data_IF_553032881390
#
_entry.id   IF_553032881390
#
_cell.length_a   1.000
_cell.length_b   1.000
_cell.length_c   1.000
_cell.angle_alpha   90.00
_cell.angle_beta   90.00
_cell.angle_gamma   90.00
#
_symmetry.space_group_name_H-M   'P 1'
#
loop_
_entity.id
_entity.type
_entity.pdbx_description
1 polymer ?
#
# COMPACT_ATOMS: atom_id res chain seq x y z
N UNK A 1 -40.97 -11.44 -15.24
CA UNK A 1 -40.14 -10.75 -14.56
C UNK A 1 -39.13 -11.40 -13.38
N UNK A 2 -38.30 -11.81 -14.20
CA UNK A 2 -37.09 -12.63 -12.89
C UNK A 2 -36.99 -11.09 -12.20
N UNK A 3 -36.89 -11.20 -10.69
CA UNK A 3 -36.37 -9.98 -9.63
C UNK A 3 -35.32 -9.94 -9.58
N UNK A 4 -34.37 -8.80 -9.36
CA UNK A 4 -32.63 -8.88 -9.47
C UNK A 4 -31.99 -9.98 -8.50
N UNK A 5 -32.94 -9.95 -7.01
CA UNK A 5 -32.48 -10.72 -6.37
C UNK A 5 -32.41 -11.96 -6.96
N UNK A 6 -33.53 -12.88 -7.60
CA UNK A 6 -33.44 -14.31 -8.28
C UNK A 6 -32.33 -14.54 -9.47
N UNK A 7 -31.69 -13.61 -10.15
CA UNK A 7 -31.13 -13.42 -11.27
C UNK A 7 -29.96 -13.34 -10.33
N UNK A 8 -29.55 -12.95 -8.80
CA UNK A 8 -28.24 -12.95 -8.30
C UNK A 8 -28.27 -14.17 -7.61
N UNK A 9 -29.59 -15.06 -7.33
CA UNK A 9 -29.72 -16.36 -5.92
C UNK A 9 -29.06 -17.42 -7.12
N UNK A 10 -29.40 -17.00 -9.13
CA UNK A 10 -29.07 -18.17 -9.93
C UNK A 10 -28.05 -18.03 -10.30
N UNK A 11 -27.40 -17.16 -10.17
CA UNK A 11 -26.28 -16.66 -10.79
C UNK A 11 -25.12 -17.37 -9.00
N UNK A 12 -25.58 -17.14 -8.39
CA UNK A 12 -24.94 -17.97 -6.81
C UNK A 12 -24.72 -19.46 -6.97
N UNK A 13 -25.93 -19.95 -7.67
CA UNK A 13 -26.10 -21.55 -7.50
C UNK A 13 -25.27 -21.82 -9.19
N UNK A 14 -24.87 -21.14 -9.72
CA UNK A 14 -23.85 -21.71 -10.90
C UNK A 14 -22.77 -21.62 -10.86
N UNK A 15 -22.16 -20.32 -9.41
CA UNK A 15 -20.91 -20.24 -8.87
C UNK A 15 -19.38 -21.27 -8.75
N UNK A 16 -19.04 -21.63 -10.02
CA UNK A 16 -18.07 -22.86 -9.58
C UNK A 16 -16.41 -21.44 -8.73
N UNK A 17 -17.31 -21.23 -7.40
CA UNK A 17 -16.46 -21.11 -6.66
C UNK A 17 -14.79 -21.51 -6.43
N UNK A 18 -14.49 -22.74 -7.40
CA UNK A 18 -12.61 -22.55 -8.02
C UNK A 18 -12.13 -21.24 -8.38
N UNK A 19 -13.36 -21.31 -9.68
CA UNK A 19 -12.82 -20.06 -10.68
C UNK A 19 -12.88 -18.56 -9.72
N UNK A 20 -13.74 -18.59 -8.86
CA UNK A 20 -13.65 -16.80 -8.37
C UNK A 20 -12.68 -16.88 -7.35
N UNK A 21 -11.89 -17.95 -6.65
CA UNK A 21 -10.49 -18.52 -5.94
C UNK A 21 -9.55 -18.38 -6.63
N UNK A 22 -9.53 -18.77 -7.79
CA UNK A 22 -8.58 -18.52 -8.39
C UNK A 22 -7.87 -16.92 -9.05
N UNK A 23 -9.24 -16.31 -9.55
CA UNK A 23 -9.13 -15.16 -10.10
C UNK A 23 -8.60 -13.94 -8.58
N UNK A 24 -9.49 -14.13 -7.84
CA UNK A 24 -9.28 -13.42 -6.36
C UNK A 24 -8.08 -13.84 -6.07
N UNK A 25 -7.13 -14.85 -5.87
CA UNK A 25 -6.14 -14.89 -5.59
C UNK A 25 -4.98 -14.48 -6.23
N UNK A 26 -5.35 -14.48 -7.41
CA UNK A 26 -3.82 -13.84 -8.62
C UNK A 26 -4.28 -11.99 -8.87
N UNK A 27 -5.44 -11.60 -8.53
CA UNK A 27 -5.81 -10.48 -8.16
C UNK A 27 -5.00 -9.53 -7.11
N UNK A 28 -5.21 -10.28 -5.95
CA UNK A 28 -4.76 -10.37 -4.78
C UNK A 28 -3.10 -10.43 -4.80
N UNK A 29 -2.80 -11.40 -5.36
CA UNK A 29 -1.03 -11.71 -5.37
C UNK A 29 -0.26 -10.19 -6.32
N UNK A 30 -1.47 -10.09 -7.74
CA UNK A 30 -0.58 -8.64 -8.32
C UNK A 30 -0.85 -7.50 -7.63
N UNK A 31 -1.30 -7.17 -6.78
CA UNK A 31 -2.14 -6.39 -6.15
C UNK A 31 -1.12 -5.71 -4.91
N UNK A 32 -0.84 -7.21 -4.46
CA UNK A 32 0.94 -7.58 -3.28
C UNK A 32 1.51 -6.95 -4.05
N UNK A 33 2.23 -7.23 -4.95
CA UNK A 33 2.97 -7.05 -5.92
C UNK A 33 3.38 -5.44 -5.89
N UNK A 34 2.42 -4.98 -6.41
CA UNK A 34 2.47 -3.23 -6.56
C UNK A 34 2.41 -2.42 -5.23
N UNK A 35 2.17 -3.14 -4.03
CA UNK A 35 2.05 -2.74 -2.55
C UNK A 35 4.39 -2.63 -2.47
N UNK A 36 4.59 -3.89 -2.31
CA UNK A 36 5.84 -4.53 -2.46
C UNK A 36 7.07 -3.42 -3.23
N UNK A 37 6.51 -3.08 -4.62
CA UNK A 37 7.46 -2.82 -5.62
C UNK A 37 7.12 -0.75 -5.18
N UNK A 38 5.70 -0.70 -4.78
CA UNK A 38 5.77 1.02 -4.45
C UNK A 38 6.33 1.26 -3.01
N UNK A 39 6.59 0.57 -2.23
CA UNK A 39 7.22 1.02 -1.32
C UNK A 39 8.42 -0.01 -0.59
N UNK A 40 9.52 0.41 -1.48
CA UNK A 40 10.98 -0.79 -1.68
C UNK A 40 11.77 -0.53 -0.39
N UNK A 41 11.40 0.15 0.70
CA UNK A 41 12.19 0.29 2.19
C UNK A 41 11.59 -0.48 3.16
N UNK A 42 10.36 -0.59 3.08
CA UNK A 42 9.46 -0.66 4.26
C UNK A 42 8.43 -2.01 3.41
N UNK A 43 8.26 -3.00 2.71
CA UNK A 43 7.54 -3.97 1.81
C UNK A 43 6.58 -4.52 3.03
N UNK A 44 7.47 -4.94 3.87
CA UNK A 44 6.54 -5.90 4.60
C UNK A 44 5.56 -5.22 5.92
N UNK A 45 5.81 -4.15 5.95
CA UNK A 45 5.14 -3.11 6.66
C UNK A 45 3.82 -2.61 6.17
N UNK A 46 4.30 -2.28 4.67
CA UNK A 46 3.39 -1.81 3.86
C UNK A 46 2.17 -2.68 3.66
N UNK A 47 2.41 -3.37 3.51
CA UNK A 47 1.66 -4.90 2.94
C UNK A 47 0.64 -5.29 4.66
N UNK A 48 1.34 -4.66 5.61
CA UNK A 48 0.55 -5.32 6.88
C UNK A 48 -0.41 -3.77 7.05
N UNK A 49 -0.57 -2.94 6.42
CA UNK A 49 -1.28 -1.54 6.67
C UNK A 49 -2.79 -1.94 6.21
N UNK A 50 -3.44 -0.97 6.83
CA UNK A 50 -5.12 -0.72 6.53
C UNK A 50 -5.40 -0.65 5.02
N UNK A 51 -4.74 0.50 4.55
CA UNK A 51 -4.77 0.85 2.92
C UNK A 51 -4.64 -0.25 2.43
N UNK A 52 -3.40 -0.89 2.36
CA UNK A 52 -2.95 -2.00 1.90
C UNK A 52 -3.92 -3.28 1.94
N UNK A 53 -4.68 -3.44 2.52
CA UNK A 53 -5.57 -4.49 2.71
C UNK A 53 -6.69 -4.53 1.90
N UNK A 54 -6.97 -3.40 2.50
CA UNK A 54 -8.85 -2.57 1.63
C UNK A 54 -8.48 -2.40 -0.06
N UNK A 55 -7.11 -2.16 -0.57
CA UNK A 55 -6.40 -1.98 -1.79
C UNK A 55 -6.58 -3.66 -2.64
N UNK A 56 -5.83 -4.23 -1.69
CA UNK A 56 -5.96 -5.93 -2.52
C UNK A 56 -7.34 -6.59 -2.25
N UNK A 57 -8.12 -6.29 -1.20
CA UNK A 57 -9.05 -6.78 -1.22
C UNK A 57 -10.58 -6.53 -2.30
N UNK A 58 -10.04 -4.57 -2.53
CA UNK A 58 -11.00 -4.18 -3.85
C UNK A 58 -10.88 -4.42 -4.81
N UNK A 59 -9.29 -5.37 -5.16
CA UNK A 59 -9.03 -5.08 -6.05
C UNK A 59 -9.35 -6.68 -6.85
N UNK A 60 -9.38 -7.39 -5.80
CA UNK A 60 -9.78 -9.06 -6.08
C UNK A 60 -11.51 -8.87 -6.11
N UNK A 61 -11.92 -8.18 -5.60
CA UNK A 61 -13.61 -8.21 -5.73
C UNK A 61 -13.84 -7.53 -7.21
N UNK A 62 -12.97 -6.29 -7.50
CA UNK A 62 -13.42 -5.90 -9.05
C UNK A 62 -12.98 -7.17 -9.94
N UNK A 63 -11.84 -7.78 -9.74
CA UNK A 63 -11.79 -9.31 -10.80
C UNK A 63 -12.40 -10.03 -10.71
N UNK A 64 -13.24 -10.41 -9.33
CA UNK A 64 -14.20 -11.25 -9.10
C UNK A 64 -15.49 -10.88 -9.93
N UNK A 65 -16.05 -9.67 -9.85
CA UNK A 65 -16.87 -8.95 -11.21
C UNK A 65 -16.75 -8.83 -12.36
N UNK A 66 -15.50 -8.30 -12.78
CA UNK A 66 -15.13 -8.59 -13.94
C UNK A 66 -15.05 -10.25 -14.57
N UNK A 67 -14.64 -11.27 -13.74
CA UNK A 67 -15.22 -13.44 -14.13
C UNK A 67 -16.55 -13.02 -14.18
N UNK A 68 -16.90 -12.84 -13.08
CA UNK A 68 -19.14 -12.84 -13.15
C UNK A 68 -19.19 -12.46 -14.48
N UNK A 69 -18.71 -10.82 -15.12
CA UNK A 69 -19.63 -10.33 -16.18
C UNK A 69 -19.16 -11.46 -17.62
N UNK A 70 -17.90 -11.77 -17.62
CA UNK A 70 -17.29 -12.47 -18.70
C UNK A 70 -17.98 -13.66 -18.75
N UNK A 71 -18.17 -14.47 -17.88
CA UNK A 71 -19.15 -15.78 -17.67
C UNK A 71 -20.58 -15.62 -18.05
N UNK A 72 -21.54 -14.48 -17.97
CA UNK A 72 -22.19 -14.22 -18.18
C UNK A 72 -22.81 -13.82 -19.75
N UNK A 73 -21.54 -13.54 -20.55
CA UNK A 73 -21.17 -12.96 -21.67
C UNK A 73 -21.14 -13.99 -22.52
N UNK A 74 -20.04 -15.05 -22.03
CA UNK A 74 -19.62 -16.51 -22.71
C UNK A 74 -19.57 -17.69 -21.56
N UNK A 75 -20.79 -18.31 -21.80
CA UNK A 75 -21.48 -19.03 -21.16
C UNK A 75 -20.01 -20.19 -20.79
N UNK A 76 -20.04 -20.79 -21.96
CA UNK A 76 -19.20 -22.06 -22.71
C UNK A 76 -16.98 -21.63 -22.53
N UNK A 77 -17.32 -20.64 -21.81
CA UNK A 77 -16.15 -20.34 -21.57
C UNK A 77 -15.01 -20.73 -20.41
N UNK A 78 -15.55 -21.29 -19.40
CA UNK A 78 -15.53 -21.43 -18.10
C UNK A 78 -14.73 -22.72 -17.61
N UNK A 79 -13.24 -22.01 -17.70
CA UNK A 79 -11.83 -22.87 -17.40
C UNK A 79 -11.32 -21.77 -16.50
N UNK A 80 -10.24 -22.55 -15.54
CA UNK A 80 -9.38 -22.28 -15.23
C UNK A 80 -8.23 -20.77 -15.72
N UNK A 81 -8.14 -21.59 -17.27
CA UNK A 81 -7.61 -20.43 -18.03
C UNK A 81 -7.94 -18.83 -18.21
N UNK A 82 -9.72 -19.03 -18.16
CA UNK A 82 -10.53 -17.90 -18.47
C UNK A 82 -10.23 -17.34 -17.06
N UNK A 83 -10.19 -17.65 -16.10
CA UNK A 83 -10.25 -17.18 -14.72
C UNK A 83 -8.72 -16.75 -14.23
N UNK A 84 -7.86 -17.40 -14.99
CA UNK A 84 -6.26 -16.50 -14.43
C UNK A 84 -5.85 -15.59 -15.46
N UNK A 85 -6.73 -15.76 -16.88
CA UNK A 85 -6.60 -14.45 -17.61
C UNK A 85 -7.46 -13.22 -17.45
N UNK A 86 -8.39 -13.70 -16.50
CA UNK A 86 -9.27 -12.57 -16.14
C UNK A 86 -8.58 -12.07 -15.29
N UNK A 87 -7.85 -12.59 -14.39
CA UNK A 87 -6.91 -12.05 -13.15
C UNK A 87 -5.70 -11.19 -13.41
N UNK A 88 -5.55 -11.42 -14.10
CA UNK A 88 -3.99 -10.42 -14.60
C UNK A 88 -4.75 -10.00 -15.28
N UNK A 89 -5.46 -9.63 -16.94
CA UNK A 89 -5.85 -8.90 -17.71
C UNK A 89 -6.88 -7.69 -17.37
N UNK A 90 -7.40 -7.92 -15.61
CA UNK A 90 -8.08 -6.69 -14.51
C UNK A 90 -6.96 -5.25 -14.65
N UNK A 91 -6.35 -6.40 -14.20
CA UNK A 91 -5.02 -5.05 -13.82
C UNK A 91 -4.35 -4.03 -14.75
N UNK A 92 -4.31 -4.62 -15.80
CA UNK A 92 -3.98 -3.96 -17.21
C UNK A 92 -5.52 -3.40 -18.07
N UNK A 93 -6.55 -3.82 -17.43
CA UNK A 93 -7.90 -3.19 -17.84
C UNK A 93 -7.71 -2.11 -16.93
N UNK A 94 -7.28 -1.36 -15.87
CA UNK A 94 -7.30 -0.74 -14.85
C UNK A 94 -6.42 0.56 -14.71
N UNK A 95 -4.79 -0.02 -15.66
CA UNK A 95 -3.93 0.99 -15.83
C UNK A 95 -4.49 1.87 -17.09
N UNK A 96 -4.98 0.57 -18.02
CA UNK A 96 -5.09 1.09 -19.42
C UNK A 96 -6.68 2.03 -19.67
N UNK A 97 -6.81 2.48 -18.59
CA UNK A 97 -7.87 3.29 -18.74
C UNK A 97 -9.28 3.48 -20.04
N UNK A 98 -9.31 2.01 -19.61
CA UNK A 98 -10.87 1.64 -20.74
C UNK A 98 -12.04 3.17 -19.78
N UNK A 99 -12.00 3.85 -20.51
CA UNK A 99 -13.10 4.96 -20.72
C UNK A 99 -14.52 4.30 -20.82
N UNK A 100 -14.96 3.75 -19.83
CA UNK A 100 -16.56 3.31 -19.72
C UNK A 100 -17.41 4.60 -19.89
N UNK A 101 -17.82 4.79 -21.26
CA UNK A 101 -18.99 5.90 -21.32
C UNK A 101 -19.99 6.07 -20.13
N UNK A 102 -20.26 6.58 -19.61
CA UNK A 102 -21.38 6.34 -18.92
C UNK A 102 -22.53 5.73 -20.29
N UNK A 103 -23.60 4.92 -19.94
CA UNK A 103 -24.05 4.28 -20.49
C UNK A 103 -25.26 5.29 -21.04
N UNK A 104 -25.98 6.29 -21.82
CA UNK A 104 -27.01 6.76 -22.08
C UNK A 104 -27.95 6.38 -21.79
N UNK A 105 -28.60 6.69 -20.34
CA UNK A 105 -29.52 6.31 -20.07
C UNK A 105 -30.73 7.20 -20.86
N UNK A 106 -31.32 6.50 -21.46
CA UNK A 106 -32.57 6.99 -22.99
C UNK A 106 -32.81 8.23 -23.10
N UNK A 107 -32.25 9.03 -23.99
CA UNK A 107 -33.66 10.32 -24.76
C UNK A 107 -34.62 10.59 -24.12
N UNK A 108 -35.50 10.82 -22.70
CA UNK A 108 -36.13 11.91 -22.71
C UNK A 108 -36.03 12.96 -22.37
N UNK A 109 -36.74 14.27 -23.04
CA UNK A 109 -36.59 15.68 -22.44
C UNK A 109 -36.77 15.39 -20.97
N UNK A 110 -36.16 16.41 -20.46
CA UNK A 110 -36.23 16.59 -18.78
C UNK A 110 -35.91 16.18 -17.78
N UNK A 111 -34.54 15.77 -17.46
CA UNK A 111 -34.00 15.77 -16.08
C UNK A 111 -32.20 15.86 -16.05
N UNK A 112 -31.59 16.49 -15.14
CA UNK A 112 -30.48 17.15 -15.21
C UNK A 112 -29.21 16.60 -15.26
N UNK A 113 -27.84 16.46 -15.85
CA UNK A 113 -26.62 16.02 -16.36
C UNK A 113 -27.13 14.92 -15.61
N UNK A 114 -26.47 13.28 -16.23
CA UNK A 114 -26.10 12.49 -15.74
C UNK A 114 -24.57 12.60 -14.88
N UNK A 115 -24.65 12.47 -13.76
CA UNK A 115 -23.26 12.42 -13.22
C UNK A 115 -22.59 10.84 -12.85
N UNK A 116 -22.42 10.52 -14.01
CA UNK A 116 -21.60 9.26 -14.50
C UNK A 116 -20.04 9.25 -13.98
N UNK A 117 -19.82 9.56 -12.87
CA UNK A 117 -18.30 9.26 -12.31
C UNK A 117 -17.65 7.76 -13.38
N UNK A 118 -16.93 8.04 -14.03
CA UNK A 118 -16.01 7.17 -14.86
C UNK A 118 -15.47 5.82 -13.73
N UNK A 119 -15.71 4.63 -14.30
CA UNK A 119 -14.98 3.51 -13.09
C UNK A 119 -13.57 3.37 -12.92
N UNK A 120 -12.53 4.23 -13.34
CA UNK A 120 -11.55 4.60 -13.43
C UNK A 120 -11.20 5.72 -12.46
N UNK A 121 -11.99 6.60 -12.79
CA UNK A 121 -11.98 7.84 -11.74
C UNK A 121 -12.36 7.46 -10.17
N UNK A 122 -13.42 6.40 -10.14
CA UNK A 122 -13.68 6.29 -9.01
C UNK A 122 -12.39 5.07 -8.46
N UNK A 123 -12.01 4.18 -9.07
CA UNK A 123 -10.34 3.40 -8.51
C UNK A 123 -9.35 4.58 -8.15
N UNK A 124 -9.46 5.23 -9.43
CA UNK A 124 -7.84 6.50 -9.10
C UNK A 124 -8.08 6.81 -7.76
N UNK A 125 -9.63 7.56 -7.37
CA UNK A 125 -9.63 8.09 -5.94
C UNK A 125 -9.45 7.05 -5.00
N UNK A 126 -9.83 5.68 -5.31
CA UNK A 126 -10.11 4.78 -3.92
C UNK A 126 -8.34 4.09 -3.64
N UNK A 127 -7.81 4.07 -4.91
CA UNK A 127 -6.22 3.71 -5.26
C UNK A 127 -5.59 4.88 -4.35
N UNK A 128 -6.14 6.14 -4.76
CA UNK A 128 -5.51 7.80 -3.95
C UNK A 128 -5.67 7.70 -2.41
N UNK A 129 -6.84 7.10 -1.95
CA UNK A 129 -7.23 6.72 -0.21
C UNK A 129 -6.62 5.98 0.36
N UNK A 130 -6.60 4.49 -0.57
CA UNK A 130 -5.27 3.67 0.04
C UNK A 130 -4.23 3.72 -0.41
N UNK A 131 -3.37 4.58 -0.30
CA UNK A 131 -1.90 4.92 -0.71
C UNK A 131 -1.46 6.20 0.89
N UNK A 132 -2.65 6.55 0.45
CA UNK A 132 -2.71 7.79 1.49
C UNK A 132 -2.83 7.45 3.09
N UNK A 133 -4.00 6.57 3.15
CA UNK A 133 -3.67 5.67 4.26
C UNK A 133 -2.43 4.85 4.73
N UNK A 134 -1.26 4.09 3.60
CA UNK A 134 -0.53 3.43 4.05
C UNK A 134 0.72 4.52 4.28
N UNK A 135 0.47 5.86 3.51
CA UNK A 135 1.66 7.24 3.98
C UNK A 135 1.26 7.46 5.37
N UNK A 136 -0.09 7.39 6.08
CA UNK A 136 -0.19 7.68 7.20
C UNK A 136 0.21 7.07 8.30
N UNK A 137 0.26 5.94 8.09
CA UNK A 137 0.56 5.01 9.27
C UNK A 137 2.05 4.67 9.10
N UNK A 138 2.48 4.51 7.80
CA UNK A 138 3.93 4.55 7.83
C UNK A 138 4.92 5.86 8.80
N UNK A 139 4.12 7.04 8.49
CA UNK A 139 4.44 8.35 8.86
C UNK A 139 4.12 7.92 10.47
N UNK A 140 2.92 7.71 11.04
CA UNK A 140 2.79 8.06 12.34
C UNK A 140 3.46 7.06 12.78
N UNK A 141 3.72 5.94 12.78
CA UNK A 141 4.97 4.43 13.02
C UNK A 141 6.42 5.33 12.95
N UNK A 142 6.64 6.03 12.02
CA UNK A 142 8.07 7.00 12.31
C UNK A 142 8.30 8.18 12.84
N UNK A 143 7.06 8.84 13.46
CA UNK A 143 7.32 9.68 14.10
C UNK A 143 6.95 9.22 15.53
N UNK A 144 6.18 8.17 15.66
CA UNK A 144 6.11 7.33 17.29
C UNK A 144 7.51 6.97 17.78
N UNK A 145 8.19 5.99 16.56
CA UNK A 145 9.77 6.17 16.91
C UNK A 145 10.40 6.98 17.43
N UNK A 146 10.61 7.87 16.91
CA UNK A 146 11.28 9.09 16.89
C UNK A 146 11.20 10.06 18.44
N UNK A 147 9.83 10.21 18.51
CA UNK A 147 9.46 10.48 19.93
C UNK A 147 9.87 9.78 20.91
N UNK A 148 9.91 7.93 20.81
CA UNK A 148 10.22 7.24 21.95
C UNK A 148 11.50 7.00 21.98
N UNK A 149 12.69 7.38 20.93
CA UNK A 149 13.66 7.57 20.91
C UNK A 149 13.99 8.95 21.32
N UNK A 150 13.52 9.96 21.28
CA UNK A 150 14.19 11.09 22.15
C UNK A 150 13.79 11.31 23.27
N UNK A 151 12.62 10.58 23.47
CA UNK A 151 12.22 10.00 25.47
C UNK A 151 13.29 9.76 26.03
N UNK A 152 14.22 8.72 25.12
CA UNK A 152 15.25 8.09 26.08
C UNK A 152 16.11 7.48 25.73
N UNK A 153 16.97 8.03 24.82
CA UNK A 153 18.47 7.96 23.89
C UNK A 153 18.71 9.65 23.85
N UNK A 154 20.05 9.81 24.71
CA UNK A 154 20.44 11.13 24.60
C UNK A 154 21.32 10.98 23.25
N UNK A 155 22.05 12.43 22.35
CA UNK A 155 22.68 12.91 21.10
C UNK A 155 23.47 11.47 21.26
N UNK A 156 24.28 11.19 22.69
CA UNK A 156 26.05 10.38 22.59
C UNK A 156 24.93 9.37 22.24
N UNK A 157 24.51 8.36 22.57
CA UNK A 157 23.60 7.28 21.78
C UNK A 157 23.15 7.11 20.92
N UNK A 158 22.86 8.41 20.52
CA UNK A 158 22.04 8.06 18.88
C UNK A 158 23.36 8.71 18.25
N UNK A 159 24.42 8.94 18.30
CA UNK A 159 25.40 9.54 17.26
C UNK A 159 26.01 7.84 17.29
N UNK A 160 25.83 6.82 18.49
CA UNK A 160 26.43 5.81 17.93
C UNK A 160 26.28 4.78 17.08
N UNK A 161 24.63 4.93 17.33
CA UNK A 161 23.83 4.08 16.69
C UNK A 161 23.90 4.79 15.14
N UNK A 162 23.93 5.71 15.02
CA UNK A 162 23.98 6.33 13.67
C UNK A 162 25.38 5.79 12.72
N UNK A 163 26.45 5.58 14.08
CA UNK A 163 27.79 4.96 13.04
C UNK A 163 27.68 3.38 13.06
N UNK A 164 27.01 2.92 13.49
CA UNK A 164 26.68 1.39 13.78
C UNK A 164 25.84 0.81 12.59
N UNK A 165 24.77 2.08 12.06
CA UNK A 165 24.10 1.45 10.82
C UNK A 165 24.64 2.07 9.54
N UNK A 166 25.61 3.13 9.47
CA UNK A 166 26.24 3.63 8.50
C UNK A 166 27.24 2.61 8.27
N UNK A 167 27.89 2.16 9.13
CA UNK A 167 29.28 1.14 9.14
C UNK A 167 28.73 0.03 8.97
N UNK A 168 27.42 -1.13 9.20
CA UNK A 168 26.77 -1.87 8.75
C UNK A 168 26.37 -1.88 7.73
N UNK A 169 26.15 -0.90 6.78
CA UNK A 169 25.78 -0.86 5.52
C UNK A 169 26.96 -0.49 4.17
N UNK A 170 28.29 -0.66 4.42
CA UNK A 170 29.52 -0.20 3.99
C UNK A 170 29.08 0.70 2.97
N UNK A 171 28.54 2.14 3.45
CA UNK A 171 28.46 3.48 3.07
C UNK A 171 29.31 3.97 4.41
N UNK A 172 30.39 3.61 5.54
CA UNK A 172 31.05 4.13 6.08
C UNK A 172 32.31 4.67 5.27
N UNK A 173 31.72 6.18 4.69
CA UNK A 173 32.93 7.01 4.30
C UNK A 173 33.04 8.08 5.32
N UNK A 174 34.46 8.04 5.27
CA UNK A 174 35.02 9.06 6.25
C UNK A 174 33.93 10.58 6.10
N UNK A 175 33.27 10.70 4.79
CA UNK A 175 32.41 11.76 5.02
C UNK A 175 30.91 11.97 5.99
N UNK A 176 30.80 10.44 6.06
CA UNK A 176 29.43 9.96 7.05
C UNK A 176 29.90 10.11 8.56
N UNK A 177 30.92 9.72 8.69
CA UNK A 177 31.54 9.78 10.01
C UNK A 177 31.74 11.40 10.56
N UNK A 178 32.29 11.94 9.90
CA UNK A 178 32.22 13.60 9.67
C UNK A 178 30.84 14.36 10.25
N UNK A 179 30.07 13.77 9.25
CA UNK A 179 28.88 14.50 9.15
C UNK A 179 27.50 14.29 10.44
N UNK A 180 28.30 12.51 11.38
CA UNK A 180 27.38 12.39 12.17
C UNK A 180 28.53 13.20 13.48
N UNK A 181 29.91 13.41 13.53
CA UNK A 181 30.35 13.93 14.09
C UNK A 181 29.79 15.20 14.49
N UNK A 182 29.88 16.62 13.10
CA UNK A 182 29.50 17.60 12.79
C UNK A 182 28.29 18.27 13.53
N UNK A 183 26.90 16.85 13.40
CA UNK A 183 25.84 16.94 13.91
C UNK A 183 25.86 16.89 15.52
N UNK A 184 26.27 15.89 16.12
CA UNK A 184 26.59 15.52 17.75
C UNK A 184 27.41 17.28 18.10
N UNK A 185 28.49 17.44 17.72
CA UNK A 185 28.80 18.42 17.97
C UNK A 185 28.38 19.95 17.78
N UNK A 186 27.98 20.00 16.72
CA UNK A 186 27.72 21.29 16.38
C UNK A 186 26.75 22.28 17.53
N UNK A 187 27.92 23.67 18.10
CA UNK A 187 27.21 24.09 19.39
C UNK A 187 25.74 24.93 18.84
N UNK A 188 25.66 25.38 17.55
CA UNK A 188 24.81 26.35 17.04
C UNK A 188 23.46 25.34 16.73
N UNK A 189 23.25 24.10 17.07
CA UNK A 189 22.45 23.07 17.00
C UNK A 189 21.48 23.05 18.36
N UNK A 190 20.32 23.31 18.72
CA UNK A 190 19.81 22.57 19.90
C UNK A 190 19.88 21.06 19.82
N UNK A 191 19.66 20.79 21.22
CA UNK A 191 19.83 19.33 21.79
C UNK A 191 18.73 18.94 20.78
N UNK A 192 17.50 18.80 21.12
CA UNK A 192 16.11 18.43 20.14
C UNK A 192 16.30 18.04 18.51
N UNK A 193 17.37 19.04 18.43
CA UNK A 193 17.57 19.04 16.76
C UNK A 193 18.68 18.50 16.54
N UNK A 194 19.24 18.14 17.25
CA UNK A 194 20.37 17.69 16.97
C UNK A 194 19.91 15.94 16.76
N UNK A 195 19.25 15.57 18.03
CA UNK A 195 18.09 14.54 18.14
C UNK A 195 17.57 13.71 16.90
N UNK A 196 16.67 15.03 16.54
CA UNK A 196 16.17 14.44 15.28
C UNK A 196 16.84 14.65 14.19
N UNK A 197 17.78 14.95 14.10
CA UNK A 197 18.84 14.81 12.57
C UNK A 197 19.27 13.25 12.78
N UNK A 198 19.63 13.18 14.06
CA UNK A 198 20.58 11.81 14.41
C UNK A 198 19.72 10.75 13.71
N UNK A 199 18.10 10.69 14.22
CA UNK A 199 16.84 10.03 14.32
C UNK A 199 17.05 9.77 13.01
N UNK A 200 16.39 10.98 12.36
CA UNK A 200 16.18 10.70 10.98
C UNK A 200 17.56 10.40 10.05
N UNK A 201 18.37 10.37 10.05
CA UNK A 201 20.04 9.90 9.38
C UNK A 201 19.56 8.41 10.29
N UNK A 202 19.34 7.71 10.82
CA UNK A 202 18.97 6.40 11.48
C UNK A 202 18.22 5.55 10.83
N UNK A 203 17.06 6.02 10.41
CA UNK A 203 15.83 5.97 10.16
C UNK A 203 16.06 5.67 8.21
N UNK A 204 16.88 6.70 7.87
CA UNK A 204 16.82 6.84 6.17
C UNK A 204 18.01 5.70 5.58
N UNK A 205 18.77 5.61 6.98
CA UNK A 205 19.59 4.32 6.98
C UNK A 205 18.59 2.75 6.92
N UNK A 206 17.86 2.52 6.91
CA UNK A 206 17.30 1.63 7.40
C UNK A 206 17.45 1.01 9.03
N UNK A 207 18.12 2.01 9.67
CA UNK A 207 18.18 1.23 11.15
C UNK A 207 16.89 1.59 12.57
N UNK A 208 15.75 1.42 11.31
CA UNK A 208 14.90 1.43 12.00
C UNK A 208 14.59 0.38 13.54
N UNK A 209 14.73 -0.71 13.06
CA UNK A 209 14.87 -2.26 13.47
C UNK A 209 15.85 -1.99 14.83
N UNK A 210 16.93 -1.50 14.54
CA UNK A 210 18.36 -1.15 15.75
C UNK A 210 17.55 -0.19 16.43
N UNK A 211 17.08 0.71 16.00
CA UNK A 211 16.54 1.82 17.23
C UNK A 211 15.36 1.57 18.05
N UNK A 212 14.75 0.70 17.19
CA UNK A 212 13.55 0.27 18.27
C UNK A 212 14.06 -1.11 19.10
N UNK A 213 14.94 -1.43 18.90
CA UNK A 213 15.49 -2.60 20.13
C UNK A 213 15.98 -2.13 21.15
N UNK A 214 17.18 -0.81 20.58
CA UNK A 214 17.59 -0.15 21.64
C UNK A 214 16.88 0.69 22.35
N UNK A 215 15.31 1.53 22.03
CA UNK A 215 14.64 2.18 22.63
C UNK A 215 13.98 1.16 23.88
N UNK A 216 13.57 -0.50 23.36
CA UNK A 216 13.22 -1.40 24.05
C UNK A 216 13.98 -1.66 25.52
N UNK A 217 15.06 -1.84 25.06
CA UNK A 217 16.01 -2.65 26.17
C UNK A 217 16.48 -1.13 27.27
N UNK A 218 16.29 0.43 26.96
CA UNK A 218 16.17 1.20 27.97
C UNK A 218 14.99 1.19 28.83
N UNK A 219 13.77 0.35 28.35
CA UNK A 219 12.53 0.30 29.26
C UNK A 219 12.62 -0.90 30.16
N UNK A 220 13.74 -1.73 30.15
CA UNK A 220 13.86 -2.66 31.20
C UNK A 220 15.05 -2.37 32.54
N UNK A 221 15.49 -1.69 32.12
CA UNK A 221 16.53 -0.71 32.98
C UNK A 221 15.97 0.31 33.88
#
# INVERSE_FOLDING_TARGET
>A
MQTILQAVVAWLATVRADLYLVTGVMALLWAASEVVVGYPDRPVRALRTWGAWLLMIANALFACLALAAALTLIPGSASVWMALGVGLSWQAMLRGGINIQPVPISATASAPEGLGVPLNELYARLQGFCVGQIQRQLVGERVTLMERAMAKLDVPDLARIARLVTAALAVSTVEAEQYIQKIATDPGLSEERREIMLISLILDNGGADILHARVRERRKT
#
